data_IF_537433364033
#
_entry.id   IF_537433364033
#
_cell.length_a   1.000
_cell.length_b   1.000
_cell.length_c   1.000
_cell.angle_alpha   90.00
_cell.angle_beta   90.00
_cell.angle_gamma   90.00
#
_symmetry.space_group_name_H-M   'P 1'
#
loop_
_entity.id
_entity.type
_entity.pdbx_description
1 polymer ?
#
# COMPACT_ATOMS: atom_id res chain seq x y z
N UNK A 1 4.30 -27.45 0.88
CA UNK A 1 3.05 -26.40 0.79
C UNK A 1 2.93 -25.63 -0.58
N UNK A 2 1.63 -25.91 -0.84
CA UNK A 2 1.56 -25.48 -2.11
C UNK A 2 0.46 -23.65 -2.18
N UNK A 3 2.30 -22.95 -2.39
CA UNK A 3 2.01 -21.26 -2.24
C UNK A 3 1.57 -20.99 -4.18
N UNK A 4 1.05 -21.80 -4.34
CA UNK A 4 0.38 -21.43 -5.83
C UNK A 4 -0.91 -20.62 -5.84
N UNK A 5 -1.16 -19.96 -6.30
CA UNK A 5 -2.40 -18.66 -6.67
C UNK A 5 -3.65 -19.62 -7.42
N UNK A 6 -4.41 -19.42 -6.78
CA UNK A 6 -5.81 -19.86 -7.69
C UNK A 6 -6.40 -18.42 -8.75
N UNK A 7 -6.40 -18.34 -9.65
CA UNK A 7 -7.14 -18.01 -10.94
C UNK A 7 -8.82 -18.61 -10.62
N UNK A 8 -9.21 -17.07 -10.57
CA UNK A 8 -11.10 -16.83 -10.20
C UNK A 8 -11.94 -17.46 -11.36
N UNK A 9 -10.75 -17.07 -12.52
CA UNK A 9 -11.88 -17.14 -14.07
C UNK A 9 -11.81 -18.73 -14.32
N UNK A 10 -10.94 -19.31 -13.95
CA UNK A 10 -10.79 -20.75 -14.55
C UNK A 10 -10.42 -21.96 -13.49
N UNK A 11 -9.78 -21.00 -12.24
CA UNK A 11 -10.04 -22.34 -10.65
C UNK A 11 -9.30 -23.50 -10.73
N UNK A 12 -8.01 -23.13 -11.56
CA UNK A 12 -6.76 -23.56 -11.62
C UNK A 12 -5.61 -22.82 -10.89
N UNK A 13 -4.47 -23.71 -10.58
CA UNK A 13 -3.55 -22.95 -9.66
C UNK A 13 -1.92 -22.61 -10.06
N UNK A 14 -1.62 -21.54 -10.14
CA UNK A 14 -0.44 -21.02 -11.23
C UNK A 14 0.20 -20.52 -9.91
N UNK A 15 1.99 -20.88 -10.50
CA UNK A 15 2.87 -19.46 -9.71
C UNK A 15 3.24 -18.46 -10.36
N UNK A 16 2.46 -18.31 -11.49
CA UNK A 16 2.84 -16.70 -12.13
C UNK A 16 1.09 -16.34 -12.43
N UNK A 17 0.28 -15.86 -11.65
CA UNK A 17 -1.03 -15.59 -12.59
C UNK A 17 -1.15 -14.75 -13.03
N UNK A 18 -0.35 -13.86 -12.94
CA UNK A 18 -0.49 -12.45 -13.75
C UNK A 18 -0.02 -12.64 -15.00
N UNK A 19 0.44 -13.87 -15.34
CA UNK A 19 1.09 -14.04 -16.92
C UNK A 19 0.21 -15.11 -17.53
N UNK A 20 -0.59 -16.06 -16.48
CA UNK A 20 -1.59 -16.75 -16.96
C UNK A 20 -2.86 -16.10 -17.25
N UNK A 21 -3.16 -14.76 -16.65
CA UNK A 21 -4.55 -13.92 -17.12
C UNK A 21 -4.34 -13.18 -18.19
N UNK A 22 -3.02 -12.78 -18.50
CA UNK A 22 -3.26 -12.07 -19.97
C UNK A 22 -3.51 -13.28 -21.28
N UNK A 23 -2.81 -14.28 -20.76
CA UNK A 23 -2.55 -15.28 -22.26
C UNK A 23 -3.83 -15.98 -22.81
N UNK A 24 -4.44 -16.18 -21.15
CA UNK A 24 -5.47 -17.47 -20.74
C UNK A 24 -6.55 -16.53 -21.02
N UNK A 25 -6.80 -15.36 -20.75
CA UNK A 25 -7.99 -14.35 -20.59
C UNK A 25 -8.07 -13.48 -21.03
N UNK A 26 -6.92 -13.02 -21.54
CA UNK A 26 -6.84 -11.97 -22.51
C UNK A 26 -7.04 -10.61 -21.74
N UNK A 27 -6.82 -10.29 -20.43
CA UNK A 27 -7.26 -9.26 -19.30
C UNK A 27 -6.02 -8.88 -18.71
N UNK A 28 -5.46 -7.33 -18.65
CA UNK A 28 -4.80 -7.02 -17.58
C UNK A 28 -5.04 -7.53 -16.09
N UNK A 29 -3.53 -7.38 -15.66
CA UNK A 29 -3.79 -7.49 -13.81
C UNK A 29 -4.62 -6.14 -12.94
N UNK A 30 -4.82 -5.17 -13.91
CA UNK A 30 -5.98 -4.00 -12.97
C UNK A 30 -7.06 -4.70 -13.47
N UNK A 31 -7.60 -5.04 -14.61
CA UNK A 31 -9.35 -5.48 -14.58
C UNK A 31 -9.15 -6.61 -13.80
N UNK A 32 -8.78 -7.25 -13.85
CA UNK A 32 -8.71 -8.43 -12.88
C UNK A 32 -8.71 -8.25 -11.48
N UNK A 33 -8.02 -7.23 -11.34
CA UNK A 33 -8.25 -6.93 -9.80
C UNK A 33 -9.76 -6.07 -9.49
N UNK A 34 -9.90 -5.43 -10.35
CA UNK A 34 -11.04 -4.44 -10.39
C UNK A 34 -12.26 -5.50 -10.28
N UNK A 35 -12.25 -6.35 -11.41
CA UNK A 35 -13.31 -7.08 -11.53
C UNK A 35 -13.53 -8.07 -10.19
N UNK A 36 -12.35 -8.44 -9.41
CA UNK A 36 -12.65 -9.44 -8.33
C UNK A 36 -12.48 -8.76 -6.62
N UNK A 37 -12.51 -7.68 -7.48
CA UNK A 37 -11.88 -6.37 -5.96
C UNK A 37 -10.96 -6.75 -4.48
N UNK A 38 -9.68 -7.47 -5.83
CA UNK A 38 -8.95 -7.35 -5.30
C UNK A 38 -7.78 -6.43 -4.96
N UNK A 39 -7.24 -6.21 -3.80
CA UNK A 39 -6.06 -5.20 -3.52
C UNK A 39 -5.29 -4.88 -4.69
N UNK A 40 -5.14 -3.26 -5.41
CA UNK A 40 -4.20 -3.41 -6.43
C UNK A 40 -3.03 -3.51 -6.03
N UNK A 41 -2.31 -3.96 -4.70
CA UNK A 41 -1.13 -3.62 -4.13
C UNK A 41 -0.93 -5.24 -4.34
N UNK A 42 -1.89 -6.19 -3.95
CA UNK A 42 -1.91 -7.41 -4.04
C UNK A 42 -0.49 -8.11 -5.22
N UNK A 43 0.31 -9.06 -4.97
CA UNK A 43 0.96 -9.92 -6.16
C UNK A 43 0.26 -11.16 -6.60
N UNK A 44 0.51 -10.84 -7.82
CA UNK A 44 -0.21 -12.20 -8.83
C UNK A 44 1.34 -13.55 -8.86
N UNK A 45 1.83 -13.64 -8.22
CA UNK A 45 2.87 -14.38 -8.37
C UNK A 45 3.24 -14.63 -6.84
N UNK A 46 3.31 -16.79 -6.85
CA UNK A 46 3.50 -17.08 -5.80
C UNK A 46 5.09 -16.44 -4.96
N UNK A 47 4.95 -16.73 -3.51
CA UNK A 47 6.22 -16.53 -2.78
C UNK A 47 7.15 -16.82 -2.76
N UNK A 48 7.22 -18.43 -3.22
CA UNK A 48 8.40 -19.04 -4.49
C UNK A 48 9.22 -18.11 -5.49
N UNK A 49 8.46 -18.04 -6.60
CA UNK A 49 8.41 -16.98 -7.20
C UNK A 49 9.31 -15.51 -7.33
N UNK A 50 8.47 -14.93 -6.35
CA UNK A 50 8.79 -13.77 -5.41
C UNK A 50 10.18 -13.43 -5.29
N UNK A 51 10.25 -14.87 -4.30
CA UNK A 51 12.01 -14.90 -3.89
C UNK A 51 13.01 -14.89 -5.05
N UNK A 52 12.78 -15.97 -5.71
CA UNK A 52 13.86 -16.48 -6.63
C UNK A 52 13.77 -15.22 -7.58
N UNK A 53 13.26 -14.36 -7.96
CA UNK A 53 13.40 -12.68 -8.48
C UNK A 53 13.95 -11.60 -7.31
N UNK A 54 13.51 -11.66 -6.50
CA UNK A 54 14.50 -11.09 -5.31
C UNK A 54 15.86 -11.41 -5.49
N UNK A 55 16.25 -13.15 -5.39
CA UNK A 55 17.53 -12.91 -5.28
C UNK A 55 18.34 -12.64 -6.61
N UNK A 56 17.52 -13.14 -7.44
CA UNK A 56 18.22 -12.78 -9.04
C UNK A 56 18.79 -11.09 -8.92
N UNK A 57 17.50 -10.39 -8.59
CA UNK A 57 17.82 -8.95 -8.17
C UNK A 57 18.78 -8.32 -7.44
N UNK A 58 19.08 -9.37 -6.36
CA UNK A 58 20.35 -8.86 -5.44
C UNK A 58 21.39 -9.46 -5.68
N UNK A 59 21.46 -10.38 -6.70
CA UNK A 59 22.71 -10.91 -7.86
C UNK A 59 23.26 -9.54 -8.85
N UNK A 60 22.09 -9.64 -9.41
CA UNK A 60 22.53 -8.55 -10.53
C UNK A 60 22.34 -6.82 -10.21
N UNK A 61 22.07 -6.47 -8.79
CA UNK A 61 21.86 -4.86 -8.77
C UNK A 61 22.30 -4.00 -9.52
N UNK A 62 23.29 -3.80 -9.28
CA UNK A 62 24.03 -2.63 -10.17
C UNK A 62 23.49 -2.33 -11.87
N UNK A 63 23.39 -3.88 -12.12
CA UNK A 63 23.04 -3.93 -13.53
C UNK A 63 21.47 -3.20 -13.50
N UNK A 64 20.58 -3.95 -13.00
CA UNK A 64 19.03 -3.55 -12.85
C UNK A 64 19.01 -1.55 -12.73
N UNK A 65 20.06 -0.98 -11.35
CA UNK A 65 20.10 0.15 -10.36
C UNK A 65 20.11 0.77 -11.94
N UNK A 66 21.40 0.42 -12.95
CA UNK A 66 21.97 1.13 -14.13
C UNK A 66 21.26 1.22 -14.91
N UNK A 67 20.45 0.53 -15.07
CA UNK A 67 18.89 0.26 -16.17
C UNK A 67 18.12 1.30 -15.73
N UNK A 68 17.44 1.22 -14.64
CA UNK A 68 16.39 2.16 -13.92
C UNK A 68 16.56 3.48 -14.47
N UNK A 69 18.02 4.09 -13.82
CA UNK A 69 18.47 5.56 -14.00
C UNK A 69 18.46 5.56 -15.65
N UNK A 70 18.61 4.61 -16.32
CA UNK A 70 18.73 5.05 -18.27
C UNK A 70 17.52 5.21 -18.44
N UNK A 71 16.66 4.27 -18.58
CA UNK A 71 15.08 4.15 -19.11
C UNK A 71 14.19 4.79 -18.35
N UNK A 72 14.46 4.99 -16.85
CA UNK A 72 13.50 5.88 -15.83
C UNK A 72 13.26 7.57 -16.06
N UNK A 73 14.37 7.66 -16.66
CA UNK A 73 14.10 9.11 -16.55
C UNK A 73 13.18 9.54 -17.25
N UNK A 74 12.42 8.87 -18.20
CA UNK A 74 11.18 9.56 -19.19
C UNK A 74 10.15 9.27 -18.22
N UNK A 75 9.99 8.63 -17.02
CA UNK A 75 8.77 8.09 -16.35
C UNK A 75 8.87 9.04 -15.31
N UNK A 76 10.12 9.78 -14.60
CA UNK A 76 10.36 10.55 -12.96
C UNK A 76 9.03 11.71 -12.94
N UNK A 77 8.35 11.37 -11.93
CA UNK A 77 7.59 12.76 -11.52
C UNK A 77 7.79 13.87 -11.74
N UNK A 78 7.97 15.26 -12.32
CA UNK A 78 8.07 16.57 -12.47
C UNK A 78 8.21 16.70 -11.21
N UNK A 79 9.07 17.77 -10.35
CA UNK A 79 8.95 18.48 -9.30
C UNK A 79 7.96 19.11 -8.81
N UNK A 80 6.78 19.42 -7.89
CA UNK A 80 5.75 19.58 -7.94
C UNK A 80 4.07 19.35 -8.44
N UNK A 81 4.57 17.79 -8.95
CA UNK A 81 3.56 17.17 -9.21
C UNK A 81 3.34 16.03 -7.93
N UNK A 82 2.13 16.41 -7.07
CA UNK A 82 1.80 15.74 -5.59
C UNK A 82 0.90 14.27 -6.91
N UNK A 83 1.37 13.38 -7.00
CA UNK A 83 0.38 12.07 -7.48
C UNK A 83 -0.41 11.46 -6.38
N UNK A 84 -1.53 12.04 -6.88
CA UNK A 84 -2.43 11.14 -5.72
C UNK A 84 -2.53 9.54 -6.43
N UNK A 85 -1.66 8.62 -5.41
CA UNK A 85 -1.92 7.07 -5.86
C UNK A 85 -3.15 7.10 -6.06
N UNK A 86 -3.39 6.23 -6.72
CA UNK A 86 -4.72 5.53 -7.36
C UNK A 86 -5.16 4.76 -5.88
N UNK A 87 -6.09 4.46 -5.82
CA UNK A 87 -6.32 3.50 -4.86
C UNK A 87 -7.88 2.64 -5.71
N UNK A 88 -7.71 1.48 -5.62
CA UNK A 88 -9.15 0.83 -5.81
C UNK A 88 -10.09 0.66 -4.70
N UNK A 89 -11.30 0.24 -5.64
CA UNK A 89 -12.72 0.59 -4.65
C UNK A 89 -12.59 -0.29 -3.06
N UNK A 90 -11.89 -1.28 -3.31
CA UNK A 90 -11.76 -1.84 -1.39
C UNK A 90 -10.82 -1.29 -1.26
N UNK A 91 -10.05 -0.51 -1.14
CA UNK A 91 -8.80 0.16 -1.02
C UNK A 91 -10.06 1.33 0.00
N UNK A 92 -10.40 2.08 -1.25
CA UNK A 92 -10.93 3.42 -0.63
C UNK A 92 -12.06 2.73 0.49
N UNK A 93 -12.71 1.65 0.75
CA UNK A 93 -14.13 1.26 1.60
C UNK A 93 -13.16 0.99 2.70
N UNK A 94 -11.87 0.28 2.68
CA UNK A 94 -11.15 -0.39 3.90
C UNK A 94 -10.62 1.40 4.74
N UNK A 95 -10.28 2.33 3.43
CA UNK A 95 -9.78 3.50 4.41
C UNK A 95 -11.20 4.22 4.87
N UNK A 96 -11.86 4.56 4.26
CA UNK A 96 -13.01 5.01 4.46
C UNK A 96 -13.69 4.55 5.98
N UNK A 97 -13.85 2.77 5.99
CA UNK A 97 -13.80 2.32 7.31
C UNK A 97 -12.33 2.88 8.60
N UNK A 98 -11.76 2.55 8.05
CA UNK A 98 -10.65 3.31 8.97
C UNK A 98 -11.31 4.70 9.72
N UNK A 99 -11.41 5.44 8.71
CA UNK A 99 -11.78 6.68 9.11
C UNK A 99 -12.63 7.10 10.17
N UNK A 100 -13.89 5.94 9.65
CA UNK A 100 -15.38 6.24 10.24
C UNK A 100 -15.09 5.40 11.82
N UNK A 101 -14.19 4.14 12.08
CA UNK A 101 -13.51 3.94 13.39
C UNK A 101 -12.86 4.84 13.96
N UNK A 102 -12.15 5.36 13.92
CA UNK A 102 -11.33 6.52 14.22
C UNK A 102 -12.41 7.94 14.77
N UNK A 103 -13.26 8.15 13.78
CA UNK A 103 -14.54 9.00 14.17
C UNK A 103 -15.57 8.87 15.22
N UNK A 104 -15.44 7.77 15.33
CA UNK A 104 -16.46 6.72 16.22
C UNK A 104 -15.89 6.64 17.60
N UNK A 105 -14.81 5.62 17.47
CA UNK A 105 -13.28 6.34 19.19
C UNK A 105 -12.78 7.72 19.51
N UNK A 106 -13.23 8.88 18.79
CA UNK A 106 -12.84 10.16 19.32
C UNK A 106 -13.84 10.55 20.32
N UNK A 107 -13.32 10.09 21.44
CA UNK A 107 -14.15 11.00 22.54
C UNK A 107 -14.75 12.59 22.41
N UNK A 108 -15.19 13.22 23.23
CA UNK A 108 -15.82 14.84 23.14
C UNK A 108 -14.33 15.50 22.87
N UNK A 109 -14.33 16.32 22.10
CA UNK A 109 -13.54 17.57 21.72
C UNK A 109 -13.42 18.16 23.09
N UNK A 110 -11.53 18.18 23.31
CA UNK A 110 -11.21 18.19 24.82
C UNK A 110 -10.47 19.89 23.82
N UNK A 111 -10.53 21.03 25.20
CA UNK A 111 -9.45 21.94 24.94
C UNK A 111 -8.36 22.03 25.20
N UNK A 112 -7.63 22.68 24.21
CA UNK A 112 -6.13 22.91 24.69
C UNK A 112 -6.12 23.66 26.02
N UNK A 113 -5.23 23.55 26.72
CA UNK A 113 -4.80 24.56 27.84
C UNK A 113 -3.93 25.67 28.04
N UNK A 114 -3.22 25.21 26.08
CA UNK A 114 -1.65 26.64 25.67
C UNK A 114 -3.14 26.93 25.10
N UNK A 115 -2.97 26.93 23.97
CA UNK A 115 -3.44 27.88 22.75
C UNK A 115 -5.54 27.94 22.77
N UNK A 116 -6.26 27.44 23.56
CA UNK A 116 -7.96 27.06 24.12
C UNK A 116 -8.38 26.47 22.45
N UNK A 117 -7.81 26.01 21.58
CA UNK A 117 -8.42 25.11 20.71
C UNK A 117 -8.67 24.13 20.57
N UNK A 118 -10.06 23.44 20.25
CA UNK A 118 -10.66 22.20 20.74
C UNK A 118 -9.92 20.88 19.61
N UNK A 119 -9.70 19.97 19.92
CA UNK A 119 -8.96 18.20 19.69
C UNK A 119 -9.71 17.27 19.77
N UNK A 120 -9.61 16.03 18.98
CA UNK A 120 -9.73 15.06 19.49
C UNK A 120 -9.17 14.33 20.09
N UNK A 121 -8.10 14.76 20.27
CA UNK A 121 -6.56 14.06 20.58
C UNK A 121 -5.58 15.29 21.12
N UNK A 122 -6.21 15.51 22.19
CA UNK A 122 -5.17 16.38 22.62
C UNK A 122 -3.99 16.21 23.24
N UNK A 123 -3.33 15.03 23.26
CA UNK A 123 -2.19 14.89 23.31
C UNK A 123 -1.06 14.87 22.25
N UNK A 124 -1.77 14.25 21.04
CA UNK A 124 -1.03 14.39 19.56
C UNK A 124 -0.67 16.10 19.57
N UNK A 125 -1.69 17.23 19.82
CA UNK A 125 -1.50 18.47 19.54
C UNK A 125 -0.86 18.86 20.50
N UNK A 126 -0.51 18.90 21.85
CA UNK A 126 0.16 18.95 22.62
C UNK A 126 1.99 18.54 22.25
N UNK A 127 1.96 17.55 21.98
CA UNK A 127 3.20 17.01 21.41
C UNK A 127 3.86 17.88 20.15
N UNK A 128 2.99 17.99 19.07
CA UNK A 128 3.23 18.55 18.04
C UNK A 128 3.56 20.05 17.93
N UNK A 129 2.41 20.74 18.58
CA UNK A 129 2.30 21.85 18.54
C UNK A 129 3.12 22.48 19.73
N UNK A 130 3.13 22.22 21.17
CA UNK A 130 3.40 22.62 22.08
C UNK A 130 4.60 21.94 22.28
N UNK A 131 4.98 20.76 21.78
CA UNK A 131 6.35 20.64 22.32
C UNK A 131 6.23 20.05 24.10
N UNK A 132 4.95 19.63 24.26
CA UNK A 132 4.96 20.01 25.82
C UNK A 132 4.82 18.21 26.34
N UNK A 133 4.59 17.09 25.23
CA UNK A 133 5.06 15.94 26.16
C UNK A 133 5.87 15.07 25.36
N UNK A 134 6.91 14.81 25.89
CA UNK A 134 7.59 13.73 25.61
C UNK A 134 7.07 12.36 26.05
N UNK A 135 7.52 11.73 24.71
CA UNK A 135 6.96 10.19 24.59
C UNK A 135 7.45 9.18 25.39
N UNK A 136 7.07 9.50 27.05
CA UNK A 136 6.97 8.29 28.02
C UNK A 136 7.43 6.81 27.02
N UNK A 137 8.09 5.90 27.24
CA UNK A 137 8.28 4.64 26.27
C UNK A 137 7.10 3.90 26.97
N UNK A 138 6.59 3.48 26.57
CA UNK A 138 5.99 2.55 26.50
C UNK A 138 6.44 0.96 26.15
N UNK A 139 7.18 0.33 27.33
CA UNK A 139 8.06 -0.91 27.11
C UNK A 139 6.84 -2.17 26.58
N UNK A 140 7.21 -2.71 25.80
CA UNK A 140 6.22 -3.81 25.25
C UNK A 140 5.43 -4.68 26.24
#
# INVERSE_FOLDING_TARGET
MNDKLKCLLCGKLYDHLGSHIWHGHHITAREYKEEFELPYNMSLISHSVYLKKSEAFEKHREKYVKNLLKNGKKYQFKKGCSGVRRISQHERNTILERIEKVNKSKRKLILCPVCRMKFYHLESHLFNKHKMLSVKNYKL
#
